data_IF_120236790203
#
_entry.id   IF_120236790203
#
_cell.length_a   1.000
_cell.length_b   1.000
_cell.length_c   1.000
_cell.angle_alpha   90.00
_cell.angle_beta   90.00
_cell.angle_gamma   90.00
#
_symmetry.space_group_name_H-M   'P 1'
#
loop_
_entity.id
_entity.type
_entity.pdbx_description
1 polymer ?
#
# COMPACT_ATOMS: atom_id res chain seq x y z
N UNK A 1 19.86 -9.44 12.87
CA UNK A 1 18.70 -9.41 11.94
C UNK A 1 19.56 -8.17 11.56
N UNK A 2 19.53 -8.13 9.59
CA UNK A 2 20.49 -7.34 8.95
C UNK A 2 18.43 -6.28 8.47
N UNK A 3 19.10 -4.96 7.59
CA UNK A 3 17.76 -4.81 7.02
C UNK A 3 17.56 -5.70 5.60
N UNK A 4 18.18 -6.10 5.18
CA UNK A 4 17.99 -7.17 3.85
C UNK A 4 17.24 -8.48 4.50
N UNK A 5 17.68 -8.86 5.69
CA UNK A 5 17.10 -9.62 6.01
C UNK A 5 15.20 -9.81 6.78
N UNK A 6 15.33 -8.71 7.03
CA UNK A 6 13.99 -8.12 7.11
C UNK A 6 13.18 -7.69 6.19
N UNK A 7 13.78 -7.47 5.11
CA UNK A 7 12.92 -6.65 3.64
C UNK A 7 12.76 -8.91 3.18
N UNK A 8 13.38 -9.62 3.11
CA UNK A 8 13.46 -11.28 2.60
C UNK A 8 12.05 -11.31 3.40
N UNK A 9 12.29 -11.55 4.85
CA UNK A 9 11.07 -12.03 5.76
C UNK A 9 9.64 -11.45 5.36
N UNK A 10 9.70 -9.96 5.13
CA UNK A 10 8.27 -9.20 4.56
C UNK A 10 8.30 -10.18 3.22
N UNK A 11 9.13 -9.97 2.21
CA UNK A 11 8.69 -10.88 0.85
C UNK A 11 8.07 -12.03 1.33
N UNK A 12 8.68 -13.00 1.76
CA UNK A 12 8.24 -14.73 2.17
C UNK A 12 6.67 -14.18 2.88
N UNK A 13 6.52 -13.19 4.37
CA UNK A 13 5.00 -13.19 4.32
C UNK A 13 4.08 -12.43 3.15
N UNK A 14 4.22 -12.31 2.16
CA UNK A 14 4.05 -11.51 1.06
C UNK A 14 3.40 -12.46 0.23
N UNK A 15 4.25 -13.01 0.24
CA UNK A 15 4.27 -14.66 -1.10
C UNK A 15 3.35 -15.85 -0.24
N UNK A 16 3.27 -15.99 0.81
CA UNK A 16 2.49 -16.87 1.37
C UNK A 16 1.15 -16.00 1.82
N UNK A 17 0.60 -15.13 2.43
CA UNK A 17 -0.42 -14.08 2.41
C UNK A 17 -0.73 -12.73 1.79
N UNK A 18 -0.03 -12.71 0.85
CA UNK A 18 -0.23 -11.30 0.50
C UNK A 18 -0.92 -12.02 -1.00
N UNK A 19 -1.98 -10.90 -1.68
CA UNK A 19 -2.06 -10.93 -3.34
C UNK A 19 -1.71 -9.92 -3.91
N UNK A 20 -2.09 -10.05 -5.22
CA UNK A 20 -1.44 -9.16 -6.18
C UNK A 20 -2.80 -8.08 -6.41
N UNK A 21 -2.18 -6.57 -6.64
CA UNK A 21 -2.73 -5.41 -6.32
C UNK A 21 -1.98 -4.74 -7.34
N UNK A 22 -2.86 -3.59 -7.58
CA UNK A 22 -1.79 -2.25 -8.55
C UNK A 22 -2.53 -1.19 -7.66
N UNK A 23 -0.97 -0.53 -7.34
CA UNK A 23 -1.00 1.03 -6.90
C UNK A 23 -1.48 1.72 -7.94
N UNK A 24 -2.24 2.94 -7.95
CA UNK A 24 -2.73 3.33 -9.15
C UNK A 24 -2.38 5.03 -8.67
N UNK A 25 -1.40 5.37 -9.70
CA UNK A 25 -1.65 7.51 -9.59
C UNK A 25 -2.38 7.70 -11.30
N UNK A 26 -2.93 8.59 -11.47
CA UNK A 26 -3.03 9.46 -12.23
C UNK A 26 -3.01 10.96 -12.44
N UNK A 27 -2.69 11.08 -13.57
CA UNK A 27 -2.01 12.74 -14.17
C UNK A 27 -2.94 12.98 -14.95
N UNK A 28 -2.81 14.55 -14.74
CA UNK A 28 -3.86 15.00 -15.32
C UNK A 28 -5.12 15.18 -14.81
N UNK A 29 -5.89 16.01 -15.65
CA UNK A 29 -7.71 15.86 -15.19
C UNK A 29 -8.59 15.14 -16.37
N UNK A 30 -9.60 15.33 -15.85
CA UNK A 30 -10.91 14.63 -16.96
C UNK A 30 -10.94 13.39 -16.85
N UNK A 31 -12.12 12.83 -17.58
CA UNK A 31 -12.88 11.70 -17.30
C UNK A 31 -11.46 10.53 -17.96
N UNK A 32 -11.10 10.71 -19.00
CA UNK A 32 -9.94 10.20 -19.80
C UNK A 32 -8.72 10.16 -19.27
N UNK A 33 -8.04 11.27 -17.87
CA UNK A 33 -7.02 10.98 -17.48
C UNK A 33 -6.10 9.91 -17.26
N UNK A 34 -4.89 10.24 -17.63
CA UNK A 34 -3.75 9.61 -17.98
C UNK A 34 -3.17 8.51 -16.42
N UNK A 35 -3.12 7.01 -16.54
CA UNK A 35 -2.73 6.86 -15.02
C UNK A 35 -1.06 5.85 -14.99
N UNK A 36 -0.82 5.85 -14.37
CA UNK A 36 0.07 4.57 -13.98
C UNK A 36 0.23 3.54 -12.97
N UNK A 37 0.30 2.35 -13.47
CA UNK A 37 -0.18 1.64 -12.68
C UNK A 37 1.50 0.80 -12.13
N UNK A 38 1.39 0.55 -10.69
CA UNK A 38 2.91 -0.32 -10.16
C UNK A 38 2.40 -1.74 -9.94
N UNK A 39 2.18 -2.98 -10.70
CA UNK A 39 1.93 -3.85 -10.26
C UNK A 39 2.84 -4.58 -8.38
N UNK A 40 2.11 -4.96 -7.56
CA UNK A 40 2.94 -5.34 -6.86
C UNK A 40 2.02 -5.95 -5.56
N UNK A 41 2.81 -7.00 -4.62
CA UNK A 41 2.00 -7.75 -3.98
C UNK A 41 1.62 -6.95 -2.88
N UNK A 42 0.62 -7.34 -1.78
CA UNK A 42 -0.06 -6.29 -0.75
C UNK A 42 -0.91 -7.24 0.42
N UNK A 43 -0.77 -7.08 1.26
CA UNK A 43 -1.27 -8.30 2.56
C UNK A 43 -2.58 -7.05 2.83
N UNK A 44 -3.97 -7.53 2.46
CA UNK A 44 -5.03 -6.88 2.10
C UNK A 44 -5.83 -7.13 3.65
N UNK A 45 -5.61 -6.30 4.63
CA UNK A 45 -6.72 -6.47 6.05
C UNK A 45 -7.63 -5.82 6.27
N UNK A 46 -8.66 -6.06 7.24
CA UNK A 46 -9.68 -5.35 7.42
C UNK A 46 -9.03 -4.78 9.16
N UNK A 47 -9.30 -3.70 9.70
CA UNK A 47 -9.22 -3.09 10.67
C UNK A 47 -10.48 -3.90 11.63
N UNK A 48 -9.47 -4.11 13.26
CA UNK A 48 -9.90 -4.34 14.28
C UNK A 48 -10.91 -3.62 14.90
N UNK A 49 -11.96 -3.46 15.75
CA UNK A 49 -13.14 -2.62 16.25
C UNK A 49 -12.49 -1.82 17.43
N UNK A 50 -11.35 -1.93 17.63
CA UNK A 50 -10.18 -0.95 18.50
C UNK A 50 -9.48 -0.08 18.20
N UNK A 51 -9.46 -0.77 16.70
CA UNK A 51 -8.48 0.50 15.64
C UNK A 51 -9.30 1.10 14.50
N UNK A 52 -10.92 1.20 14.87
CA UNK A 52 -11.98 2.43 14.35
C UNK A 52 -12.21 2.95 15.16
N UNK A 53 -11.31 4.18 14.87
CA UNK A 53 -11.01 5.69 15.64
C UNK A 53 -10.55 6.78 14.50
N UNK A 54 -11.14 7.72 14.69
CA UNK A 54 -10.37 8.70 14.17
C UNK A 54 -11.36 9.16 12.63
N UNK A 55 -10.47 8.72 11.47
CA UNK A 55 -10.70 8.87 9.89
C UNK A 55 -10.77 6.98 9.58
N UNK A 56 -10.40 6.35 10.20
CA UNK A 56 -10.89 4.84 10.11
C UNK A 56 -12.46 4.70 10.51
N UNK A 57 -12.77 4.27 9.26
CA UNK A 57 -14.34 3.49 9.14
C UNK A 57 -14.44 2.25 9.37
N UNK A 58 -15.45 1.92 10.02
CA UNK A 58 -15.73 0.26 8.96
C UNK A 58 -15.86 0.00 7.84
N UNK A 59 -15.32 -0.94 7.57
CA UNK A 59 -15.43 -1.40 5.97
C UNK A 59 -13.70 -0.85 5.61
N UNK A 60 -13.26 0.04 5.92
CA UNK A 60 -11.84 0.36 5.36
C UNK A 60 -11.07 -0.59 5.48
N UNK A 61 -9.70 -0.77 4.64
CA UNK A 61 -8.88 -1.69 4.91
C UNK A 61 -7.53 -1.32 4.88
N UNK A 62 -6.65 -1.95 5.53
CA UNK A 62 -5.17 -1.46 5.98
C UNK A 62 -4.58 -2.57 4.11
N UNK A 63 -3.50 -2.04 3.46
CA UNK A 63 -2.51 -2.36 3.05
C UNK A 63 -0.89 -2.82 3.18
N UNK A 64 -0.38 -3.65 3.58
CA UNK A 64 0.65 -3.67 3.72
C UNK A 64 1.34 -4.13 2.33
N UNK A 65 2.38 -2.87 1.83
CA UNK A 65 3.19 -2.97 0.45
C UNK A 65 4.42 -2.86 0.84
N UNK A 66 5.53 -3.82 0.57
CA UNK A 66 7.03 -3.43 0.25
C UNK A 66 7.25 -2.55 -0.47
N UNK A 67 7.88 -1.60 0.36
CA UNK A 67 8.41 0.17 -0.40
C UNK A 67 9.50 -0.37 -2.06
N UNK A 68 10.05 -1.28 -1.56
CA UNK A 68 11.30 -1.78 -2.87
C UNK A 68 10.03 -2.49 -3.90
N UNK A 69 9.26 -2.98 -3.87
CA UNK A 69 8.30 -3.17 -5.13
C UNK A 69 7.95 -1.68 -5.74
N UNK A 70 7.51 -1.00 -4.89
CA UNK A 70 7.14 0.69 -5.47
C UNK A 70 7.94 1.36 -6.08
N UNK A 71 9.35 0.72 -5.74
CA UNK A 71 10.99 1.55 -6.60
C UNK A 71 10.97 0.53 -7.45
N UNK A 72 11.21 -0.58 -7.27
CA UNK A 72 11.24 -1.70 -8.66
C UNK A 72 10.47 -1.33 -9.88
N UNK A 73 9.09 -0.72 -9.81
CA UNK A 73 8.20 -0.42 -10.96
C UNK A 73 8.41 0.67 -11.25
N UNK A 74 9.01 1.42 -10.70
CA UNK A 74 9.16 2.99 -10.80
C UNK A 74 8.15 3.98 -10.43
N UNK A 75 7.11 3.55 -9.72
CA UNK A 75 6.15 4.12 -8.98
C UNK A 75 6.60 5.53 -8.02
N UNK A 76 6.05 6.53 -8.27
CA UNK A 76 6.52 8.12 -7.73
C UNK A 76 6.40 8.03 -6.56
N UNK A 77 7.32 8.08 -5.45
CA UNK A 77 7.28 8.12 -3.44
C UNK A 77 7.12 9.78 -3.65
N UNK A 78 6.05 9.98 -2.50
CA UNK A 78 5.86 9.29 -1.33
C UNK A 78 4.14 9.02 -2.25
N UNK A 79 3.68 7.92 -1.79
CA UNK A 79 2.27 7.28 -2.21
C UNK A 79 1.52 8.86 -1.47
N UNK A 80 0.45 8.75 -1.61
CA UNK A 80 -0.28 10.29 -1.09
C UNK A 80 -1.63 10.41 -1.37
N UNK A 81 -2.64 10.93 -0.71
CA UNK A 81 -3.97 10.59 -0.48
C UNK A 81 -4.56 11.11 -2.24
N UNK A 82 -5.47 10.48 -2.90
CA UNK A 82 -5.77 11.00 -3.58
C UNK A 82 -5.34 9.78 -4.80
N UNK A 83 -4.06 8.89 -4.57
CA UNK A 83 -3.66 7.43 -5.11
C UNK A 83 -4.64 6.37 -5.07
N UNK A 84 -4.81 5.51 -5.63
CA UNK A 84 -5.59 4.21 -5.69
C UNK A 84 -5.07 2.99 -5.39
N UNK A 85 -6.10 2.34 -4.71
CA UNK A 85 -5.27 0.91 -5.13
C UNK A 85 -6.26 -0.08 -6.07
N UNK A 86 -5.94 -0.58 -7.13
CA UNK A 86 -6.98 -1.59 -7.41
C UNK A 86 -6.56 -3.09 -6.40
N UNK A 87 -7.45 -3.52 -6.08
CA UNK A 87 -7.53 -4.71 -5.41
C UNK A 87 -9.25 -5.88 -5.88
N UNK A 88 -8.26 -6.74 -6.48
CA UNK A 88 -9.50 -7.81 -7.25
C UNK A 88 -10.65 -6.89 -8.41
N UNK A 89 -10.05 -6.21 -9.42
CA UNK A 89 -10.86 -5.47 -10.12
C UNK A 89 -10.96 -3.95 -9.54
N UNK A 90 -11.27 -3.81 -8.40
CA UNK A 90 -12.02 -2.84 -8.02
C UNK A 90 -10.89 -1.40 -7.46
N UNK A 91 -11.30 -0.44 -7.76
CA UNK A 91 -10.69 0.54 -7.92
C UNK A 91 -11.20 1.40 -6.00
N UNK A 92 -10.34 1.26 -5.33
CA UNK A 92 -10.35 2.38 -3.79
C UNK A 92 -9.29 3.30 -3.58
N UNK A 93 -9.84 4.66 -3.22
CA UNK A 93 -9.10 5.27 -2.40
C UNK A 93 -7.79 4.94 -1.35
N UNK A 94 -6.74 5.68 -2.04
CA UNK A 94 -5.66 5.40 -0.44
C UNK A 94 -6.01 7.00 0.07
N UNK A 95 -6.72 6.47 1.60
CA UNK A 95 -6.65 7.95 2.41
C UNK A 95 -5.38 8.94 3.02
N UNK A 96 -4.73 7.20 3.38
CA UNK A 96 -3.58 7.49 4.39
C UNK A 96 -2.28 6.35 3.80
N UNK A 97 -1.17 6.72 3.67
CA UNK A 97 -0.06 6.44 4.06
C UNK A 97 1.02 6.49 5.11
N UNK A 98 1.07 5.97 5.95
CA UNK A 98 2.06 4.84 6.88
C UNK A 98 3.70 4.67 6.53
N UNK A 99 4.33 5.76 6.70
CA UNK A 99 5.80 5.56 6.35
C UNK A 99 6.63 5.41 7.81
N UNK A 100 5.88 4.88 9.18
CA UNK A 100 6.60 5.36 10.12
C UNK A 100 6.69 3.98 11.05
N UNK A 101 5.37 3.08 10.82
CA UNK A 101 5.28 1.56 11.86
C UNK A 101 6.14 0.76 11.02
N UNK A 102 6.46 0.98 9.96
CA UNK A 102 7.41 -0.37 9.20
C UNK A 102 8.46 -0.15 8.55
N UNK A 103 8.85 0.54 10.10
CA UNK A 103 10.56 1.09 9.79
C UNK A 103 11.85 0.08 10.32
N UNK A 104 13.09 -0.22 10.00
CA UNK A 104 13.80 -1.23 11.00
C UNK A 104 14.76 0.24 10.85
N UNK A 105 15.30 0.29 12.06
CA UNK A 105 16.38 1.55 12.31
C UNK A 105 15.60 2.85 11.55
N UNK A 106 16.12 3.85 10.55
CA UNK A 106 15.87 4.55 9.94
C UNK A 106 15.66 4.26 8.29
N UNK A 107 15.12 3.03 8.12
CA UNK A 107 15.17 2.44 6.62
C UNK A 107 13.65 1.73 6.68
N UNK A 108 12.98 2.52 5.66
CA UNK A 108 11.73 1.75 5.48
C UNK A 108 11.40 0.92 4.65
N UNK A 109 10.80 -0.37 5.19
CA UNK A 109 10.85 -1.39 4.64
C UNK A 109 9.40 -1.65 3.85
N UNK A 110 8.74 -1.36 4.51
CA UNK A 110 6.63 -1.49 4.19
C UNK A 110 5.96 0.23 4.54
N UNK A 111 4.96 -0.05 3.34
CA UNK A 111 4.28 1.22 3.81
C UNK A 111 2.84 0.23 4.33
N UNK A 112 2.01 0.98 5.28
CA UNK A 112 0.68 0.23 5.54
C UNK A 112 -0.22 1.57 4.86
N UNK A 113 -1.17 1.40 3.90
CA UNK A 113 -1.93 2.28 3.48
C UNK A 113 -3.39 2.08 4.09
N UNK A 114 -3.85 3.12 4.00
CA UNK A 114 -5.32 3.24 4.46
C UNK A 114 -6.36 3.05 3.29
N UNK A 115 -6.82 2.37 2.90
CA UNK A 115 -7.73 2.35 1.66
C UNK A 115 -9.66 2.58 2.04
N UNK A 116 -10.13 2.75 1.23
CA UNK A 116 -11.44 3.02 1.50
C UNK A 116 -12.25 3.07 0.09
N UNK A 117 -13.81 2.76 -0.23
CA UNK A 117 -14.02 1.99 -1.30
C UNK A 117 -14.35 0.53 -1.43
#
# INVERSE_FOLDING_TARGET
MTVDEVKAAYREMLDEVGQDILIRRYTGTGADRPYFDAGVKARVLGYEPKEIAGTIAQGDRKLIVLVRDLIDRQFALPVVRGDKAVIRGEEVNIEAADDSTRRFGNELIALELQVRG
#
